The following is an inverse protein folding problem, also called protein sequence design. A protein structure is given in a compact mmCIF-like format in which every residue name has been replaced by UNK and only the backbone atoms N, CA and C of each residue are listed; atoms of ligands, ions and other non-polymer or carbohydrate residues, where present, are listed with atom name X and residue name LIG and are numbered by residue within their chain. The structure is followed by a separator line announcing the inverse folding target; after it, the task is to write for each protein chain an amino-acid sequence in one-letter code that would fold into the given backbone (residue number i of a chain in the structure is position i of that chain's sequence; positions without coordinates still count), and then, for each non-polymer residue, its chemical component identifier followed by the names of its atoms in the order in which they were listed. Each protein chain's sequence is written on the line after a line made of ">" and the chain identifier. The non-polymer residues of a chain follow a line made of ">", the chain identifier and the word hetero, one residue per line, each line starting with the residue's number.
data_IF_217613020880
#
_entry.id   IF_217613020880
#
_cell.length_a   1.000
_cell.length_b   1.000
_cell.length_c   1.000
_cell.angle_alpha   90.00
_cell.angle_beta   90.00
_cell.angle_gamma   90.00
#
_symmetry.space_group_name_H-M   'P 1'
#
loop_
_entity.id
_entity.type
_entity.pdbx_description
1 polymer ?
#
# COMPACT_ATOMS: atom_id res chain seq x y z
N UNK A 1 30.05 10.74 7.62
CA UNK A 1 29.17 10.62 7.06
C UNK A 1 27.94 12.01 6.71
N UNK A 2 27.94 11.99 5.90
CA UNK A 2 26.91 13.17 5.39
C UNK A 2 25.17 12.20 5.22
N UNK A 3 24.18 13.21 5.43
CA UNK A 3 23.02 13.31 5.39
C UNK A 3 22.31 12.74 4.42
N UNK A 4 21.64 11.42 4.42
CA UNK A 4 20.78 10.76 3.29
C UNK A 4 19.79 11.30 3.19
N UNK A 5 20.27 11.36 1.71
CA UNK A 5 18.74 12.32 0.72
C UNK A 5 18.27 11.56 -0.38
N UNK A 6 19.03 10.72 -0.45
CA UNK A 6 18.45 9.53 -1.40
C UNK A 6 18.63 8.05 -1.08
N UNK A 7 17.81 7.36 -1.08
CA UNK A 7 18.11 5.85 -0.62
C UNK A 7 17.15 4.91 -1.40
N UNK A 8 17.31 3.64 -2.60
CA UNK A 8 16.54 2.73 -3.00
C UNK A 8 15.52 3.69 -3.71
N UNK A 9 15.61 4.95 -4.55
CA UNK A 9 14.55 5.63 -4.98
C UNK A 9 13.60 6.42 -4.08
N UNK A 10 14.00 6.08 -3.41
CA UNK A 10 12.97 7.28 -2.15
C UNK A 10 13.80 8.38 -2.11
N UNK A 11 13.09 9.39 -1.61
CA UNK A 11 13.74 10.57 -1.09
C UNK A 11 13.40 10.49 0.32
N UNK A 12 14.79 11.10 0.98
CA UNK A 12 14.63 11.45 2.40
C UNK A 12 14.47 12.62 2.87
N UNK A 13 13.87 13.04 3.51
CA UNK A 13 13.55 14.71 4.08
C UNK A 13 13.67 14.47 5.82
N UNK A 14 14.80 14.94 6.48
CA UNK A 14 15.11 14.60 7.85
C UNK A 14 14.84 16.34 8.49
N UNK A 15 14.46 16.78 8.96
CA UNK A 15 13.89 17.75 10.09
C UNK A 15 13.95 17.71 11.65
N UNK A 16 15.32 17.75 11.67
CA UNK A 16 15.95 17.54 13.14
C UNK A 16 14.93 18.38 14.02
N UNK A 17 14.76 19.62 14.25
CA UNK A 17 14.00 20.50 14.92
C UNK A 17 12.65 20.21 15.04
N UNK A 18 12.11 19.53 13.74
CA UNK A 18 10.78 19.00 14.19
C UNK A 18 10.92 17.86 14.61
N UNK A 19 11.91 16.80 14.82
CA UNK A 19 11.28 15.56 14.83
C UNK A 19 10.95 14.88 13.99
N UNK A 20 10.74 15.65 12.86
CA UNK A 20 10.09 14.43 11.41
C UNK A 20 11.08 14.15 10.54
N UNK A 21 10.69 12.68 9.90
CA UNK A 21 11.48 11.88 8.69
C UNK A 21 10.32 11.83 7.78
N UNK A 22 10.94 12.34 6.32
CA UNK A 22 9.87 11.40 5.40
C UNK A 22 10.43 11.08 4.36
N UNK A 23 9.98 10.15 3.87
CA UNK A 23 10.58 9.11 2.99
C UNK A 23 9.03 9.13 1.51
N UNK A 24 9.51 9.39 0.22
CA UNK A 24 8.38 10.00 -0.82
C UNK A 24 9.46 9.57 -2.08
N UNK A 25 8.70 9.58 -3.31
CA UNK A 25 9.15 9.39 -4.16
C UNK A 25 8.13 10.10 -5.01
N UNK A 26 8.30 11.33 -4.95
CA UNK A 26 7.61 12.41 -5.28
C UNK A 26 7.66 12.65 -7.12
N UNK A 27 8.98 12.59 -7.59
CA UNK A 27 9.37 12.48 -8.25
C UNK A 27 9.44 11.56 -9.86
N UNK A 28 9.09 10.50 -9.33
CA UNK A 28 8.34 9.23 -9.51
C UNK A 28 6.84 8.98 -10.11
N UNK A 29 6.22 9.77 -8.82
CA UNK A 29 4.94 9.43 -9.17
C UNK A 29 4.53 10.53 -9.77
N UNK A 30 5.53 11.95 -10.11
CA UNK A 30 4.83 13.27 -11.37
C UNK A 30 5.30 12.36 -12.49
N UNK A 31 6.75 11.50 -12.54
CA UNK A 31 6.80 11.27 -13.94
C UNK A 31 5.46 10.19 -14.36
N UNK A 32 5.15 9.40 -13.81
CA UNK A 32 4.09 8.37 -14.10
C UNK A 32 2.81 8.95 -15.43
N UNK A 33 2.43 9.90 -15.18
CA UNK A 33 1.50 10.34 -15.84
C UNK A 33 1.89 10.76 -17.15
N UNK A 34 2.74 11.48 -17.24
CA UNK A 34 3.66 11.63 -18.75
C UNK A 34 4.34 10.57 -19.27
N UNK A 35 4.62 9.40 -18.61
CA UNK A 35 5.34 8.76 -19.43
C UNK A 35 3.94 7.39 -20.00
N UNK A 36 2.74 7.55 -19.49
CA UNK A 36 1.75 7.39 -19.79
C UNK A 36 0.73 7.64 -20.68
N UNK A 37 0.95 9.22 -20.89
CA UNK A 37 0.39 10.16 -21.44
C UNK A 37 -0.68 10.62 -21.17
N UNK A 38 -1.25 10.70 -19.76
CA UNK A 38 -1.96 10.54 -18.85
C UNK A 38 -2.42 12.19 -18.25
N UNK A 39 -1.43 13.16 -18.87
CA UNK A 39 -1.81 14.34 -18.19
C UNK A 39 -2.89 15.25 -18.17
N UNK A 40 -3.56 15.01 -19.31
CA UNK A 40 -4.71 16.14 -19.64
C UNK A 40 -5.76 15.74 -19.24
N UNK A 41 -5.64 14.47 -18.03
CA UNK A 41 -7.06 13.93 -17.52
C UNK A 41 -7.38 14.60 -16.08
N UNK A 42 -8.20 14.43 -15.67
CA UNK A 42 -8.90 14.65 -14.28
C UNK A 42 -8.06 14.30 -13.17
N UNK A 43 -8.31 14.72 -12.12
CA UNK A 43 -7.54 14.40 -10.69
C UNK A 43 -7.87 13.79 -9.61
N UNK A 44 -8.13 12.22 -9.92
CA UNK A 44 -9.03 11.20 -9.20
C UNK A 44 -9.15 12.29 -7.76
N UNK A 45 -10.40 11.76 -6.51
CA UNK A 45 -10.20 11.99 -5.34
C UNK A 45 -9.57 10.59 -4.62
N UNK A 46 -9.80 9.52 -5.07
CA UNK A 46 -9.59 8.15 -4.72
C UNK A 46 -9.14 7.30 -5.79
N UNK A 47 -8.34 6.02 -5.26
CA UNK A 47 -7.55 5.25 -6.13
C UNK A 47 -8.51 4.75 -7.36
N UNK A 48 -9.50 4.46 -6.68
CA UNK A 48 -10.61 3.40 -7.54
C UNK A 48 -11.58 3.95 -7.51
N UNK A 49 -13.06 3.86 -8.23
CA UNK A 49 -14.01 4.31 -8.16
C UNK A 49 -15.22 3.99 -7.31
N UNK A 50 -15.92 4.60 -6.48
CA UNK A 50 -16.83 3.97 -5.08
C UNK A 50 -17.50 2.82 -5.72
N UNK A 51 -17.64 1.59 -5.25
CA UNK A 51 -17.99 0.23 -5.81
C UNK A 51 -17.50 -0.30 -7.03
N UNK A 52 -16.52 0.20 -6.96
CA UNK A 52 -15.70 -0.84 -8.65
C UNK A 52 -15.23 -1.47 -8.18
N UNK A 53 -15.31 -3.25 -8.36
CA UNK A 53 -14.81 -4.43 -7.82
C UNK A 53 -13.98 -4.65 -9.26
N UNK A 54 -12.79 -5.45 -9.19
CA UNK A 54 -12.04 -6.02 -10.12
C UNK A 54 -11.88 -7.59 -9.67
N UNK A 55 -12.94 -8.27 -10.71
CA UNK A 55 -13.20 -9.56 -11.49
C UNK A 55 -12.32 -9.95 -12.42
N UNK A 56 -12.22 -11.07 -12.95
CA UNK A 56 -12.22 -11.87 -13.93
C UNK A 56 -12.92 -11.76 -15.14
N UNK A 57 -12.77 -11.16 -16.31
CA UNK A 57 -13.73 -10.51 -17.55
C UNK A 57 -13.63 -12.07 -18.44
N UNK A 58 -14.80 -11.85 -19.06
CA UNK A 58 -15.01 -12.96 -19.81
C UNK A 58 -14.02 -13.00 -21.07
N UNK A 59 -13.73 -13.95 -22.00
CA UNK A 59 -12.58 -13.89 -23.00
C UNK A 59 -12.80 -13.19 -24.13
N UNK A 60 -14.11 -12.48 -24.62
CA UNK A 60 -14.50 -11.50 -25.25
C UNK A 60 -14.40 -10.17 -24.76
N UNK A 61 -14.15 -10.01 -23.54
CA UNK A 61 -13.90 -8.71 -23.03
C UNK A 61 -12.53 -8.22 -22.58
N UNK A 62 -11.92 -9.56 -22.73
CA UNK A 62 -9.97 -8.81 -23.03
C UNK A 62 -9.87 -8.19 -23.62
N UNK A 63 -8.51 -6.92 -23.33
CA UNK A 63 -8.03 -6.17 -24.26
C UNK A 63 -7.27 -6.63 -25.34
N UNK A 64 -7.15 -6.27 -26.19
CA UNK A 64 -5.88 -6.67 -27.21
C UNK A 64 -4.21 -6.57 -26.68
N UNK A 65 -3.33 -6.94 -27.18
CA UNK A 65 -2.26 -6.94 -26.67
C UNK A 65 -1.29 -6.31 -26.76
N UNK A 66 -1.47 -4.74 -27.40
CA UNK A 66 -1.22 -3.74 -27.44
C UNK A 66 -1.60 -3.01 -25.75
N UNK A 67 -2.77 -3.12 -25.24
CA UNK A 67 -3.55 -2.49 -24.18
C UNK A 67 -3.13 -3.38 -22.85
N UNK A 68 -2.93 -4.44 -23.38
CA UNK A 68 -2.48 -5.73 -21.69
C UNK A 68 -0.94 -5.53 -21.48
N UNK A 69 0.19 -5.19 -22.59
CA UNK A 69 1.19 -4.68 -22.29
C UNK A 69 1.42 -3.71 -21.78
N UNK A 70 0.78 -2.01 -22.37
CA UNK A 70 0.15 -1.08 -21.10
C UNK A 70 -0.51 -1.37 -19.94
N UNK A 71 -1.41 -2.18 -19.80
CA UNK A 71 -1.69 -2.36 -18.45
C UNK A 71 -1.30 -3.21 -17.76
N UNK A 72 -0.25 -3.83 -17.85
CA UNK A 72 0.77 -4.79 -17.64
C UNK A 72 2.26 -3.86 -16.93
N UNK A 73 2.58 -2.55 -17.55
CA UNK A 73 3.57 -1.74 -17.56
C UNK A 73 3.22 -0.94 -16.27
N UNK A 74 1.81 -0.08 -16.42
CA UNK A 74 0.98 0.64 -15.46
C UNK A 74 1.15 0.49 -14.35
N UNK A 75 0.49 -1.17 -14.00
CA UNK A 75 0.52 -1.94 -12.92
C UNK A 75 1.90 -2.93 -12.52
N UNK A 76 2.76 -2.89 -12.89
CA UNK A 76 3.93 -2.79 -12.19
C UNK A 76 4.72 -1.42 -11.59
N UNK A 77 4.02 -0.53 -12.40
CA UNK A 77 5.05 1.09 -12.01
C UNK A 77 4.26 1.21 -10.56
N UNK A 78 3.03 0.84 -10.65
CA UNK A 78 2.20 1.19 -9.49
C UNK A 78 2.72 0.21 -8.28
N UNK A 79 2.57 -0.88 -8.50
CA UNK A 79 3.34 -1.98 -7.40
C UNK A 79 4.84 -1.35 -6.68
N UNK A 80 5.42 -0.51 -7.58
CA UNK A 80 6.66 -0.16 -7.18
C UNK A 80 6.09 0.99 -6.30
N UNK A 81 5.71 1.87 -6.36
CA UNK A 81 5.17 2.80 -5.96
C UNK A 81 4.28 2.02 -4.14
N UNK A 82 3.36 1.57 -4.38
CA UNK A 82 2.47 0.76 -3.97
C UNK A 82 3.34 0.03 -2.38
N UNK A 83 4.59 -0.60 -3.15
CA UNK A 83 5.48 -1.28 -1.91
C UNK A 83 6.73 -0.50 -1.10
N UNK A 84 6.62 0.68 -1.99
CA UNK A 84 7.97 1.74 -1.34
C UNK A 84 7.20 2.74 -0.04
N UNK A 85 6.57 3.45 -0.65
CA UNK A 85 5.73 4.73 -0.02
C UNK A 85 4.42 5.33 0.18
N UNK A 86 3.85 4.65 -1.10
CA UNK A 86 2.16 4.58 -1.65
C UNK A 86 1.04 3.53 -1.14
N UNK A 87 1.59 3.60 0.74
CA UNK A 87 0.59 2.30 0.89
C UNK A 87 -0.64 2.79 0.69
N UNK A 88 -1.55 3.64 0.93
CA UNK A 88 -2.73 4.27 0.50
C UNK A 88 -3.33 3.43 -1.22
N UNK A 89 -2.50 3.50 -1.91
CA UNK A 89 -2.51 2.79 -3.25
C UNK A 89 -2.59 1.12 -2.85
N UNK A 90 -2.07 0.57 -2.37
CA UNK A 90 -1.68 -1.36 -1.86
C UNK A 90 -2.86 -1.85 -2.09
N UNK A 91 -3.88 -1.51 -1.79
CA UNK A 91 -5.47 -2.26 -2.25
C UNK A 91 -5.52 -2.15 -3.48
N UNK A 92 -5.89 -0.96 -4.37
CA UNK A 92 -6.07 -1.05 -5.58
C UNK A 92 -4.80 -1.79 -6.65
N UNK A 93 -3.62 -1.40 -5.98
CA UNK A 93 -2.58 -1.98 -7.08
C UNK A 93 -2.90 -3.72 -6.77
N UNK A 94 -2.65 -4.30 -5.59
CA UNK A 94 -3.01 -5.61 -5.70
C UNK A 94 -4.32 -6.12 -6.13
N UNK A 95 -5.60 -5.62 -6.16
CA UNK A 95 -6.41 -5.71 -7.44
C UNK A 95 -6.42 -6.13 -8.23
N UNK A 96 -5.85 -4.84 -9.13
CA UNK A 96 -5.50 -4.97 -10.94
C UNK A 96 -4.46 -5.43 -11.01
N UNK A 97 -3.56 -6.39 -10.33
CA UNK A 97 -2.16 -7.18 -10.41
C UNK A 97 -2.78 -8.56 -9.99
N UNK A 98 -3.97 -8.60 -9.66
CA UNK A 98 -4.55 -10.28 -9.69
C UNK A 98 -5.64 -10.20 -10.96
N UNK A 99 -5.80 -9.70 -11.92
CA UNK A 99 -6.09 -9.67 -13.31
C UNK A 99 -5.24 -9.10 -14.57
N UNK A 100 -4.08 -9.32 -14.14
CA UNK A 100 -2.85 -8.80 -15.52
C UNK A 100 -2.64 -9.54 -16.20
N UNK A 101 -3.23 -11.00 -16.47
CA UNK A 101 -2.89 -11.85 -17.41
C UNK A 101 -3.86 -11.77 -18.48
N UNK A 102 -4.85 -11.18 -18.05
CA UNK A 102 -6.42 -11.07 -18.88
C UNK A 102 -7.68 -9.89 -18.28
N UNK A 103 -6.88 -8.07 -18.60
CA UNK A 103 -7.51 -7.72 -18.36
C UNK A 103 -9.11 -7.16 -18.66
N UNK A 104 -9.64 -6.34 -18.32
CA UNK A 104 -10.63 -5.84 -19.34
C UNK A 104 -10.58 -4.41 -19.67
N UNK A 105 -11.29 -3.70 -20.79
CA UNK A 105 -11.11 -2.23 -20.90
C UNK A 105 -11.32 -1.28 -19.52
N UNK A 106 -12.46 -1.83 -18.60
CA UNK A 106 -12.89 -0.78 -17.67
C UNK A 106 -11.51 -1.39 -16.47
N UNK A 107 -11.36 -2.46 -16.61
CA UNK A 107 -9.76 -2.67 -15.59
C UNK A 107 -8.87 -1.96 -15.93
N UNK A 108 -7.91 -1.55 -16.79
CA UNK A 108 -7.21 -0.95 -18.13
C UNK A 108 -7.65 1.11 -18.01
N UNK A 109 -9.11 1.20 -17.60
CA UNK A 109 -9.19 2.71 -17.36
C UNK A 109 -8.94 2.72 -15.78
N UNK A 110 -9.23 1.57 -14.98
CA UNK A 110 -9.11 1.91 -13.48
C UNK A 110 -7.29 2.15 -13.36
N UNK A 111 -6.74 1.06 -14.36
CA UNK A 111 -4.97 1.58 -14.19
C UNK A 111 -4.75 2.75 -14.36
N UNK A 112 -5.38 3.57 -15.33
CA UNK A 112 -5.51 4.89 -16.12
C UNK A 112 -5.78 5.58 -15.26
N UNK A 113 -6.80 5.42 -13.90
CA UNK A 113 -7.63 6.15 -13.24
C UNK A 113 -6.20 6.66 -11.96
N UNK A 114 -6.15 5.14 -11.77
CA UNK A 114 -5.01 4.66 -10.91
C UNK A 114 -3.79 5.85 -10.84
N UNK A 115 -2.88 5.74 -11.94
CA UNK A 115 -1.96 6.39 -12.32
C UNK A 115 -2.01 7.82 -12.20
N UNK A 116 -3.32 8.62 -12.76
CA UNK A 116 -3.25 9.79 -12.78
C UNK A 116 -3.43 10.41 -11.31
N UNK A 117 -4.33 9.18 -10.12
CA UNK A 117 -4.37 9.75 -8.95
C UNK A 117 -2.67 9.90 -8.09
N UNK A 118 -1.76 8.37 -8.27
CA UNK A 118 -0.60 8.81 -8.07
C UNK A 118 0.04 9.85 -8.22
N UNK A 119 0.00 10.22 -9.57
CA UNK A 119 0.73 11.57 -10.29
C UNK A 119 0.16 13.20 -9.50
N UNK A 120 -1.34 13.02 -9.13
CA UNK A 120 -1.97 13.84 -8.87
C UNK A 120 -1.60 14.06 -7.34
N UNK A 121 -1.37 13.04 -6.38
CA UNK A 121 -1.23 12.94 -5.07
C UNK A 121 0.11 12.69 -4.84
N UNK A 122 1.45 12.88 -5.91
CA UNK A 122 2.73 12.91 -6.40
C UNK A 122 3.10 13.11 -4.66
N UNK A 123 3.27 14.23 -3.79
CA UNK A 123 3.21 14.85 -2.44
C UNK A 123 3.40 13.90 -0.93
N UNK A 124 2.81 12.64 -1.14
CA UNK A 124 1.79 11.85 -0.61
C UNK A 124 3.42 10.82 -0.06
N UNK A 125 3.31 10.87 0.89
CA UNK A 125 4.67 9.66 1.57
C UNK A 125 4.47 9.29 2.59
N UNK A 126 5.21 8.37 3.10
CA UNK A 126 5.45 7.83 4.57
C UNK A 126 6.48 9.15 5.42
N UNK A 127 5.59 9.62 6.46
CA UNK A 127 5.87 10.29 7.60
C UNK A 127 6.26 9.68 9.02
N UNK A 128 7.43 10.11 9.50
CA UNK A 128 7.34 9.74 11.07
C UNK A 128 7.52 11.11 11.79
N UNK A 129 7.11 10.78 12.77
CA UNK A 129 7.12 12.29 13.75
C UNK A 129 6.91 11.37 14.97
N UNK A 130 7.67 12.58 16.20
CA UNK A 130 7.36 12.15 17.88
C UNK A 130 5.98 12.63 17.95
N UNK A 131 5.26 13.49 17.55
CA UNK A 131 4.46 14.30 17.69
C UNK A 131 3.09 12.57 17.32
N UNK A 132 3.41 12.35 16.38
CA UNK A 132 2.19 11.16 15.64
C UNK A 132 2.41 9.58 16.63
N UNK A 133 3.72 9.51 17.17
CA UNK A 133 4.07 8.61 17.99
C UNK A 133 3.25 8.88 18.93
N UNK A 134 3.13 9.98 19.75
CA UNK A 134 2.52 10.39 20.85
C UNK A 134 0.72 9.93 20.61
N UNK A 135 0.56 10.83 19.76
CA UNK A 135 -0.84 9.78 19.24
C UNK A 135 -1.67 8.57 19.25
N UNK A 136 -0.75 7.62 18.62
CA UNK A 136 -0.57 6.39 18.12
C UNK A 136 -0.80 5.62 19.70
N UNK A 137 -0.02 5.97 20.76
CA UNK A 137 -0.11 5.45 22.26
C UNK A 137 -1.28 5.42 22.96
N UNK A 138 -2.39 6.17 22.38
CA UNK A 138 -3.60 6.59 23.48
C UNK A 138 -3.45 7.00 24.71
N UNK A 139 -4.10 6.02 25.58
CA UNK A 139 -4.06 5.92 27.27
C UNK A 139 -2.99 4.97 27.19
N UNK A 140 -2.24 4.54 26.42
CA UNK A 140 -1.71 3.35 26.89
C UNK A 140 -0.47 4.33 27.57
N UNK A 141 -0.07 4.26 28.96
CA UNK A 141 0.55 4.30 29.98
C UNK A 141 2.27 4.01 29.34
N UNK A 142 3.03 4.04 28.68
CA UNK A 142 4.22 3.77 28.13
C UNK A 142 5.36 4.80 28.70
N UNK A 143 6.42 4.36 29.28
CA UNK A 143 7.11 5.28 29.98
C UNK A 143 7.93 6.37 29.22
N UNK A 144 8.00 7.02 29.14
CA UNK A 144 8.82 8.30 28.73
C UNK A 144 9.95 7.74 27.84
N UNK A 145 9.85 7.72 26.15
CA UNK A 145 11.18 7.19 25.26
C UNK A 145 10.51 5.84 24.48
N UNK A 146 9.73 5.13 24.96
CA UNK A 146 9.25 3.65 24.29
C UNK A 146 8.62 3.87 23.41
N UNK A 147 9.13 3.13 22.53
CA UNK A 147 8.54 2.99 20.84
C UNK A 147 7.95 1.67 20.91
N UNK A 148 6.50 1.73 20.35
CA UNK A 148 5.41 1.15 19.99
C UNK A 148 5.50 0.26 18.59
N UNK A 149 6.09 -0.91 18.43
CA UNK A 149 4.78 -1.37 17.14
C UNK A 149 3.64 -1.73 17.54
N UNK A 150 2.46 -1.14 16.80
CA UNK A 150 1.70 -1.69 16.70
C UNK A 150 1.49 -2.14 15.19
N UNK A 151 0.12 -2.87 15.04
CA UNK A 151 -0.22 -3.52 13.89
C UNK A 151 -2.10 -3.87 13.88
N UNK A 152 -2.51 -3.32 13.34
CA UNK A 152 -3.63 -3.42 12.31
C UNK A 152 -4.11 -4.51 11.25
N UNK A 153 -4.99 -5.19 11.48
CA UNK A 153 -5.35 -6.09 10.81
C UNK A 153 -6.55 -6.53 10.13
N UNK A 154 -7.68 -6.78 9.15
CA UNK A 154 -8.36 -6.25 8.41
C UNK A 154 -8.78 -7.49 7.48
N UNK A 155 -10.08 -8.10 7.24
CA UNK A 155 -10.40 -8.85 6.47
C UNK A 155 -11.55 -8.28 5.66
N UNK A 156 -11.89 -8.00 4.34
CA UNK A 156 -13.30 -7.76 3.28
C UNK A 156 -13.59 -9.77 3.50
N UNK A 157 -14.48 -10.10 4.25
CA UNK A 157 -15.17 -11.63 3.56
C UNK A 157 -16.00 -11.31 1.78
N UNK A 158 -15.86 -12.79 1.69
CA UNK A 158 -16.15 -13.24 0.53
C UNK A 158 -16.13 -11.77 -0.83
N UNK A 159 -15.05 -11.35 -0.94
CA UNK A 159 -14.92 -9.52 -1.58
C UNK A 159 -14.39 -10.10 -3.18
N UNK A 160 -14.24 -11.38 -3.14
CA UNK A 160 -13.89 -11.75 -4.59
C UNK A 160 -14.64 -12.90 -5.18
N UNK A 161 -15.58 -12.01 -5.78
CA UNK A 161 -16.93 -12.67 -6.09
C UNK A 161 -16.88 -14.18 -7.29
N UNK A 162 -15.67 -13.90 -8.09
CA UNK A 162 -15.29 -15.28 -8.83
C UNK A 162 -15.29 -16.60 -8.11
N UNK A 163 -14.59 -16.60 -7.01
CA UNK A 163 -14.35 -17.68 -6.19
C UNK A 163 -14.19 -18.14 -4.33
N UNK A 164 -15.38 -16.36 -3.97
CA UNK A 164 -15.32 -16.96 -2.81
C UNK A 164 -13.96 -16.17 -2.06
N UNK A 165 -13.21 -16.09 -2.54
CA UNK A 165 -12.18 -15.80 -1.23
C UNK A 165 -12.07 -14.26 -1.03
N UNK A 166 -11.49 -14.02 -0.02
CA UNK A 166 -11.50 -12.24 1.28
C UNK A 166 -10.30 -12.27 0.74
N UNK A 167 -9.96 -10.89 1.03
CA UNK A 167 -8.75 -10.06 1.03
C UNK A 167 -8.74 -9.90 2.44
N UNK A 168 -7.71 -10.12 2.99
CA UNK A 168 -6.81 -9.55 4.12
C UNK A 168 -5.87 -8.35 3.47
N UNK A 169 -5.60 -7.82 4.52
CA UNK A 169 -4.92 -6.47 5.18
C UNK A 169 -4.08 -6.77 6.30
N UNK A 170 -3.00 -5.94 6.35
CA UNK A 170 -2.38 -5.29 7.76
C UNK A 170 -1.68 -4.11 7.50
N UNK A 171 -1.59 -3.92 8.58
CA UNK A 171 -0.59 -2.13 8.75
C UNK A 171 0.25 -2.35 9.93
N UNK A 172 1.24 -2.29 9.94
CA UNK A 172 1.81 -2.23 11.42
C UNK A 172 3.16 -0.45 11.25
N UNK A 173 3.07 -0.09 12.29
CA UNK A 173 3.33 1.22 12.29
C UNK A 173 4.56 1.65 13.68
N UNK A 174 5.34 2.59 13.59
CA UNK A 174 6.56 1.96 14.35
C UNK A 174 7.04 3.79 14.36
N UNK A 175 7.40 4.35 15.09
CA UNK A 175 8.23 5.83 15.11
C UNK A 175 7.53 6.25 14.94
N UNK A 176 5.31 6.47 14.92
CA UNK A 176 4.86 7.13 14.48
C UNK A 176 4.31 7.19 12.94
N UNK A 177 4.95 6.04 12.36
CA UNK A 177 4.71 5.84 10.99
C UNK A 177 4.35 4.89 10.23
N UNK A 178 4.37 4.35 9.42
CA UNK A 178 3.86 3.14 8.84
C UNK A 178 5.42 2.30 8.36
N UNK A 179 5.64 0.94 8.84
CA UNK A 179 6.70 0.24 8.43
C UNK A 179 6.51 -0.49 7.72
N UNK A 180 4.94 -1.22 7.58
CA UNK A 180 5.45 -2.40 6.89
C UNK A 180 3.39 -2.56 6.52
N UNK A 181 3.36 -2.81 5.39
CA UNK A 181 1.57 -2.80 5.00
C UNK A 181 1.90 -3.84 3.55
N UNK A 182 0.43 -4.64 3.75
CA UNK A 182 0.52 -5.79 2.26
C UNK A 182 -1.77 -5.49 2.71
N UNK A 183 -1.58 -5.54 1.13
CA UNK A 183 -3.06 -6.19 0.89
C UNK A 183 -3.52 -7.20 0.06
N UNK A 184 -3.58 -8.61 0.14
CA UNK A 184 -3.71 -9.47 -0.33
C UNK A 184 -4.78 -10.36 -0.22
N UNK A 185 -5.27 -11.27 -1.63
CA UNK A 185 -5.95 -11.78 -1.94
C UNK A 185 -5.96 -13.27 -0.77
N UNK A 186 -6.38 -13.41 -0.18
CA UNK A 186 -6.35 -14.78 0.81
C UNK A 186 -6.17 -16.30 -0.03
N UNK A 187 -5.52 -17.01 0.82
CA UNK A 187 -5.42 -18.49 -0.55
C UNK A 187 -6.65 -19.30 -0.38
N UNK A 188 -7.25 -19.14 0.61
CA UNK A 188 -8.16 -19.96 1.21
C UNK A 188 -9.49 -19.26 1.32
N UNK A 189 -10.47 -20.06 1.47
CA UNK A 189 -12.28 -19.61 1.25
C UNK A 189 -12.64 -19.65 2.57
N UNK A 190 -12.45 -18.32 3.29
CA UNK A 190 -13.13 -18.74 5.12
C UNK A 190 -14.81 -18.81 4.97
N UNK A 191 -15.15 -19.50 5.44
CA UNK A 191 -16.57 -20.33 5.69
C UNK A 191 -17.54 -19.26 6.75
N UNK A 192 -16.77 -18.21 7.49
CA UNK A 192 -17.20 -16.95 7.88
C UNK A 192 -16.44 -16.17 7.89
N UNK A 193 -16.84 -14.79 8.38
CA UNK A 193 -15.97 -13.29 8.60
C UNK A 193 -15.31 -13.54 9.74
N UNK A 194 -15.59 -14.00 10.23
CA UNK A 194 -14.54 -14.13 11.51
C UNK A 194 -13.15 -15.11 11.31
N UNK A 195 -13.77 -15.94 10.67
CA UNK A 195 -12.60 -17.13 10.09
C UNK A 195 -11.55 -16.37 9.46
N UNK A 196 -11.80 -14.92 8.46
CA UNK A 196 -11.33 -14.27 7.17
C UNK A 196 -10.28 -13.47 7.87
N UNK A 197 -10.94 -13.10 9.23
CA UNK A 197 -10.35 -11.54 10.13
C UNK A 197 -9.62 -12.76 10.97
N UNK A 198 -9.27 -14.06 11.29
CA UNK A 198 -8.29 -14.67 11.95
C UNK A 198 -6.91 -15.08 11.19
N UNK A 199 -7.41 -15.15 10.20
CA UNK A 199 -5.96 -15.46 8.56
C UNK A 199 -5.46 -14.09 8.46
N UNK A 200 -6.11 -12.82 8.27
CA UNK A 200 -5.53 -11.69 8.30
C UNK A 200 -4.85 -11.68 9.33
N UNK A 201 -5.19 -11.56 11.16
CA UNK A 201 -4.25 -11.42 11.82
C UNK A 201 -3.20 -12.38 12.19
N UNK A 202 -3.46 -13.73 11.67
CA UNK A 202 -2.30 -14.64 11.66
C UNK A 202 -1.22 -13.70 10.54
N UNK A 203 -1.67 -13.23 9.43
CA UNK A 203 -0.57 -12.46 8.77
C UNK A 203 0.07 -11.50 9.35
N UNK A 204 -0.50 -10.97 10.33
CA UNK A 204 -0.38 -9.48 10.88
C UNK A 204 0.59 -9.92 11.87
N UNK A 205 0.61 -10.81 12.06
CA UNK A 205 1.19 -11.49 13.76
C UNK A 205 2.24 -11.79 12.97
N UNK A 206 2.67 -12.44 11.99
CA UNK A 206 3.81 -13.17 11.25
C UNK A 206 4.84 -11.85 11.21
N UNK A 207 4.41 -10.86 10.93
CA UNK A 207 4.90 -9.61 10.57
C UNK A 207 5.40 -8.98 11.55
N UNK A 208 4.76 -8.56 12.75
CA UNK A 208 5.02 -8.22 13.99
C UNK A 208 6.28 -9.26 14.56
N UNK A 209 6.48 -10.28 14.76
CA UNK A 209 7.61 -11.39 14.74
C UNK A 209 8.61 -10.67 14.06
N UNK A 210 8.26 -11.12 12.93
CA UNK A 210 9.60 -10.58 11.92
C UNK A 210 10.35 -8.76 12.46
N UNK A 211 9.39 -8.30 12.64
CA UNK A 211 9.70 -6.88 12.87
C UNK A 211 10.79 -6.28 14.06
N UNK A 212 9.94 -7.13 15.18
CA UNK A 212 10.49 -7.35 16.70
C UNK A 212 11.76 -7.81 17.01
N UNK A 213 11.89 -9.13 16.18
CA UNK A 213 13.77 -9.67 15.93
C UNK A 213 14.46 -8.40 15.43
N UNK A 214 13.98 -8.01 14.25
CA UNK A 214 14.45 -7.06 13.89
C UNK A 214 15.18 -5.54 14.48
N UNK A 215 14.29 -4.80 14.69
CA UNK A 215 13.81 -4.28 16.19
C UNK A 215 14.79 -4.50 17.43
N UNK A 216 15.00 -5.79 17.98
CA UNK A 216 15.74 -5.75 18.80
C UNK A 216 17.38 -6.04 18.58
N UNK A 217 17.76 -6.75 17.23
CA UNK A 217 18.84 -6.81 16.46
C UNK A 217 19.56 -5.06 16.87
N UNK A 218 18.54 -4.23 16.31
CA UNK A 218 19.37 -2.92 16.21
C UNK A 218 19.18 -1.88 17.67
N UNK A 219 18.51 -3.23 18.78
CA UNK A 219 19.10 -2.55 20.34
C UNK A 219 17.79 -1.72 20.62
N UNK A 220 16.58 -1.85 20.10
CA UNK A 220 15.16 -1.13 20.04
C UNK A 220 14.50 -2.54 20.36
N UNK A 221 14.12 -2.98 21.82
CA UNK A 221 13.34 -3.72 22.62
C UNK A 221 12.03 -3.27 22.47
N UNK A 222 11.14 -4.32 22.33
CA UNK A 222 9.67 -4.62 22.08
C UNK A 222 9.30 -5.03 23.46
N UNK A 223 8.83 -4.78 24.52
CA UNK A 223 7.76 -5.35 25.43
C UNK A 223 6.49 -6.54 24.97
#
# INVERSE_FOLDING_TARGET
>A
MGDVKYYLGMHVERDLDKGVLRLHQRKYCEGLAEKYGLQDGGKPATPLPSGFTVEPCADEEVVGESDRKLFHSMVGALNYAANHTRPDIAFATSRLASVVSRPSHEQLEAAKRLVRYVSATASVGLEYSAVRQRLQRGAADLGKGEMLLTCYTDASFNSVKADGTSIGGYVCLFGGGVVSWRSKKQNEVGLSSCETEYMALHHGAKEVVCLRRLLEEIGVCQK
#
